data_IF_558745704397
#
_entry.id   IF_558745704397
#
_cell.length_a   1.000
_cell.length_b   1.000
_cell.length_c   1.000
_cell.angle_alpha   90.00
_cell.angle_beta   90.00
_cell.angle_gamma   90.00
#
_symmetry.space_group_name_H-M   'P 1'
#
loop_
_entity.id
_entity.type
_entity.pdbx_description
1 polymer ?
#
# COMPACT_ATOMS: atom_id res chain seq x y z
N UNK A 1 -12.61 2.91 6.92
CA UNK A 1 -12.40 1.82 5.79
C UNK A 1 -13.94 1.46 5.45
N UNK A 2 -14.71 1.44 6.28
CA UNK A 2 -16.20 0.49 5.97
C UNK A 2 -16.98 0.87 4.39
N UNK A 3 -16.60 2.42 4.51
CA UNK A 3 -17.07 3.05 2.79
C UNK A 3 -16.33 2.20 1.41
N UNK A 4 -15.38 2.40 1.56
CA UNK A 4 -14.17 1.35 0.90
C UNK A 4 -15.14 0.20 0.85
N UNK A 5 -14.92 -0.46 1.30
CA UNK A 5 -15.69 -2.02 1.26
C UNK A 5 -16.59 -1.83 0.51
N UNK A 6 -17.74 -0.91 0.92
CA UNK A 6 -18.73 -1.24 0.17
C UNK A 6 -18.94 -0.68 -1.19
N UNK A 7 -17.87 -0.03 -1.46
CA UNK A 7 -17.68 0.73 -2.95
C UNK A 7 -16.74 -0.16 -4.06
N UNK A 8 -16.04 -0.94 -3.29
CA UNK A 8 -15.11 -1.95 -3.82
C UNK A 8 -16.32 -2.87 -4.87
N UNK A 9 -17.24 -3.55 -5.01
CA UNK A 9 -17.72 -4.32 -5.77
C UNK A 9 -18.15 -4.07 -6.89
N UNK A 10 -18.59 -2.19 -7.00
CA UNK A 10 -19.07 -1.24 -8.17
C UNK A 10 -17.54 -0.65 -9.12
N UNK A 11 -16.60 -0.87 -8.62
CA UNK A 11 -15.71 -0.79 -9.48
C UNK A 11 -15.98 -1.21 -10.87
N UNK A 12 -15.32 -0.46 -11.65
CA UNK A 12 -14.84 -0.44 -13.29
C UNK A 12 -13.64 0.41 -13.32
N UNK A 13 -13.20 -0.50 -14.10
CA UNK A 13 -11.33 -0.19 -14.38
C UNK A 13 -11.95 1.38 -15.34
N UNK A 14 -12.81 1.47 -15.85
CA UNK A 14 -12.90 2.53 -16.36
C UNK A 14 -12.83 4.11 -15.69
N UNK A 15 -13.61 3.36 -14.36
CA UNK A 15 -14.22 4.78 -13.50
C UNK A 15 -13.20 4.92 -12.63
N UNK A 16 -12.69 3.81 -12.22
CA UNK A 16 -11.39 4.02 -11.60
C UNK A 16 -10.19 5.10 -12.60
N UNK A 17 -9.97 4.52 -13.73
CA UNK A 17 -9.08 5.46 -14.59
C UNK A 17 -9.58 7.02 -14.53
N UNK A 18 -10.51 6.94 -14.56
CA UNK A 18 -11.32 8.39 -15.13
C UNK A 18 -11.17 9.29 -14.07
N UNK A 19 -11.53 8.47 -12.77
CA UNK A 19 -11.06 9.21 -11.30
C UNK A 19 -9.52 9.52 -10.91
N UNK A 20 -8.35 8.76 -11.72
CA UNK A 20 -7.34 8.65 -10.67
C UNK A 20 -6.74 9.78 -12.12
N UNK A 21 -7.16 10.19 -13.25
CA UNK A 21 -6.69 11.26 -14.27
C UNK A 21 -7.18 12.21 -13.93
N UNK A 22 -8.52 12.57 -13.20
CA UNK A 22 -8.70 13.78 -13.29
C UNK A 22 -8.07 14.66 -11.79
N UNK A 23 -7.69 13.62 -10.80
CA UNK A 23 -6.91 13.80 -9.69
C UNK A 23 -5.35 14.16 -9.90
N UNK A 24 -4.69 13.38 -10.81
CA UNK A 24 -3.42 13.66 -11.25
C UNK A 24 -3.54 15.40 -12.43
N UNK A 25 -4.23 15.10 -12.47
CA UNK A 25 -4.55 16.35 -13.44
C UNK A 25 -4.49 17.66 -12.67
N UNK A 26 -5.33 17.68 -11.77
CA UNK A 26 -5.11 18.72 -10.73
C UNK A 26 -3.76 18.47 -9.77
N UNK A 27 -3.51 17.90 -9.77
CA UNK A 27 -2.09 17.73 -8.93
C UNK A 27 -1.15 17.96 -9.37
N UNK A 28 -0.40 17.83 -10.99
CA UNK A 28 0.01 18.45 -11.69
C UNK A 28 -0.01 20.05 -12.10
N UNK A 29 -1.54 20.57 -11.60
CA UNK A 29 -2.20 21.56 -12.22
C UNK A 29 -1.75 22.66 -11.45
N UNK A 30 -1.36 22.12 -10.19
CA UNK A 30 -0.94 22.69 -8.65
C UNK A 30 0.90 22.28 -8.34
N UNK A 31 1.32 22.15 -9.32
CA UNK A 31 2.86 21.68 -9.38
C UNK A 31 3.49 20.69 -8.96
N UNK A 32 2.71 19.26 -8.44
CA UNK A 32 3.06 18.14 -8.01
C UNK A 32 3.67 17.34 -8.82
N UNK A 33 4.44 16.82 -9.09
CA UNK A 33 5.42 15.88 -9.89
C UNK A 33 5.32 14.43 -10.05
N UNK A 34 5.72 14.43 -8.64
CA UNK A 34 5.90 12.76 -7.70
C UNK A 34 4.96 12.71 -7.16
N UNK A 35 4.17 11.80 -7.27
CA UNK A 35 3.10 11.09 -6.87
C UNK A 35 3.47 9.47 -6.59
N UNK A 36 3.23 9.32 -5.08
CA UNK A 36 3.20 7.76 -4.55
C UNK A 36 1.52 7.16 -4.64
N UNK A 37 1.16 6.22 -4.84
CA UNK A 37 -0.35 6.12 -4.61
C UNK A 37 -0.48 4.71 -4.06
N UNK A 38 -1.36 4.67 -2.88
CA UNK A 38 -1.37 3.31 -2.35
C UNK A 38 -2.78 2.44 -3.11
N UNK A 39 -2.31 1.21 -3.90
CA UNK A 39 -3.45 0.77 -4.28
C UNK A 39 -4.04 -0.64 -3.70
N UNK A 40 -5.37 -0.41 -2.99
CA UNK A 40 -6.00 -1.73 -2.52
C UNK A 40 -5.97 -2.87 -3.79
N UNK A 41 -4.77 -3.86 -3.06
CA UNK A 41 -5.05 -5.27 -3.95
C UNK A 41 -5.89 -6.39 -2.92
N UNK A 42 -6.44 -5.81 -1.94
CA UNK A 42 -7.84 -7.13 -1.38
C UNK A 42 -9.35 -7.29 -2.50
N UNK A 43 -8.38 -7.28 -3.77
CA UNK A 43 -9.42 -7.50 -5.32
C UNK A 43 -8.69 -8.53 -6.16
N UNK A 44 -9.74 -9.89 -5.99
CA UNK A 44 -9.35 -10.98 -6.41
C UNK A 44 -9.09 -11.13 -8.02
N UNK A 45 -9.53 -10.16 -8.70
CA UNK A 45 -9.19 -9.53 -9.77
C UNK A 45 -8.28 -8.37 -9.74
N UNK A 46 -7.87 -7.32 -8.76
CA UNK A 46 -7.17 -6.82 -9.11
C UNK A 46 -7.28 -5.27 -9.69
N UNK A 47 -8.65 -5.27 -9.49
CA UNK A 47 -9.45 -4.09 -10.64
C UNK A 47 -8.65 -3.24 -10.81
N UNK A 48 -8.67 -2.41 -9.50
CA UNK A 48 -7.86 -1.08 -9.52
C UNK A 48 -6.31 -0.82 -9.94
N UNK A 49 -5.07 -2.03 -9.65
CA UNK A 49 -4.18 -1.74 -9.99
C UNK A 49 -4.01 -2.07 -11.47
N UNK A 50 -4.64 -3.02 -11.97
CA UNK A 50 -4.27 -2.74 -13.38
C UNK A 50 -4.93 -1.75 -13.95
N UNK A 51 -6.13 -1.02 -13.62
CA UNK A 51 -6.20 0.20 -14.35
C UNK A 51 -5.35 1.19 -13.66
N UNK A 52 -4.86 1.43 -12.59
CA UNK A 52 -3.45 2.45 -12.69
C UNK A 52 -2.37 1.93 -13.02
N UNK A 53 -1.76 0.77 -13.13
CA UNK A 53 -0.60 0.77 -14.12
C UNK A 53 -0.21 1.35 -15.26
N UNK A 54 -1.49 1.04 -15.88
CA UNK A 54 -1.97 1.72 -17.21
C UNK A 54 -1.93 3.48 -17.26
N UNK A 55 -2.55 3.75 -16.52
CA UNK A 55 -2.77 5.52 -16.28
C UNK A 55 -1.11 5.81 -15.65
N UNK A 56 -0.71 4.92 -14.98
CA UNK A 56 0.96 4.85 -14.65
C UNK A 56 1.80 5.18 -16.18
N UNK A 57 1.09 4.55 -16.97
CA UNK A 57 2.25 4.77 -18.49
C UNK A 57 1.34 6.13 -19.27
N UNK A 58 0.07 6.06 -18.67
CA UNK A 58 -0.50 7.27 -20.05
C UNK A 58 -0.26 8.57 -18.96
N UNK A 59 0.71 8.78 -18.14
CA UNK A 59 0.60 10.19 -17.23
C UNK A 59 2.44 10.38 -17.57
N UNK A 60 3.29 9.45 -17.88
CA UNK A 60 4.17 9.51 -17.89
C UNK A 60 5.09 10.93 -17.97
N UNK A 61 4.63 11.73 -19.38
CA UNK A 61 4.78 12.66 -19.84
C UNK A 61 4.72 14.13 -18.70
N UNK A 62 3.72 13.71 -17.84
CA UNK A 62 3.56 15.06 -16.82
C UNK A 62 3.92 15.06 -15.60
N UNK A 63 4.04 13.81 -15.26
CA UNK A 63 3.88 13.58 -13.48
C UNK A 63 4.75 12.01 -13.28
N UNK A 64 5.63 11.72 -12.46
CA UNK A 64 6.11 10.55 -11.99
C UNK A 64 4.96 9.66 -11.09
N UNK A 65 4.60 8.64 -11.25
CA UNK A 65 3.42 8.25 -10.41
C UNK A 65 4.33 6.74 -9.71
N UNK A 66 3.96 6.50 -8.60
CA UNK A 66 4.40 5.25 -7.73
C UNK A 66 3.53 4.53 -7.49
N UNK A 67 3.60 3.58 -7.20
CA UNK A 67 1.79 2.23 -7.04
C UNK A 67 2.92 1.63 -6.00
N UNK A 68 1.74 1.62 -4.57
CA UNK A 68 2.25 0.39 -3.37
C UNK A 68 1.02 -0.04 -3.67
N UNK A 69 1.48 -1.52 -3.37
CA UNK A 69 0.53 -2.72 -3.50
C UNK A 69 -0.06 -2.93 -1.60
N UNK A 70 -1.18 -1.97 -1.86
CA UNK A 70 -1.78 -1.69 -0.40
C UNK A 70 -2.71 -3.15 0.17
N UNK A 71 -2.73 -3.67 0.97
CA UNK A 71 -3.47 -4.49 1.65
C UNK A 71 -4.53 -4.19 2.83
N UNK A 72 -5.22 -3.61 2.28
CA UNK A 72 -6.65 -2.20 2.69
C UNK A 72 -7.29 -3.29 3.67
N UNK A 73 -7.75 -4.78 3.39
CA UNK A 73 -8.35 -5.52 4.34
C UNK A 73 -7.11 -6.17 5.05
N UNK A 74 -6.25 -6.18 5.48
CA UNK A 74 -5.41 -7.08 5.91
C UNK A 74 -4.45 -8.27 4.95
N UNK A 75 -2.88 -8.72 5.13
CA UNK A 75 -2.64 -9.70 4.34
C UNK A 75 -3.04 -11.20 4.98
N UNK A 76 -3.36 -11.07 6.40
CA UNK A 76 -3.08 -12.31 7.12
C UNK A 76 -4.95 -12.00 7.40
N UNK A 77 -5.40 -11.36 7.88
CA UNK A 77 -6.89 -11.13 7.93
C UNK A 77 -7.90 -11.62 6.68
N UNK A 78 -7.29 -11.17 5.30
CA UNK A 78 -8.13 -11.35 4.34
C UNK A 78 -8.19 -12.41 3.35
N UNK A 79 -8.83 -13.23 2.72
CA UNK A 79 -9.10 -13.99 1.87
C UNK A 79 -7.72 -14.15 0.99
N UNK A 80 -6.41 -14.91 1.04
CA UNK A 80 -5.75 -15.02 -0.40
C UNK A 80 -5.20 -13.47 -0.62
N UNK A 81 -5.18 -12.61 1.28
CA UNK A 81 -4.26 -11.65 0.95
C UNK A 81 -2.81 -12.03 0.76
N UNK A 82 -1.56 -12.98 1.72
CA UNK A 82 -0.95 -13.01 0.94
C UNK A 82 -0.39 -13.27 -0.68
N UNK A 83 -1.14 -14.40 -1.26
CA UNK A 83 -1.13 -14.36 -2.57
C UNK A 83 -1.11 -13.27 -3.56
N UNK A 84 -2.12 -12.40 -2.76
CA UNK A 84 -2.34 -11.11 -4.09
C UNK A 84 -1.70 -10.24 -3.82
N UNK A 85 -0.75 -10.03 -2.46
CA UNK A 85 -0.22 -9.01 -2.36
C UNK A 85 1.16 -9.55 -3.37
N UNK A 86 1.62 -10.28 -3.33
CA UNK A 86 2.74 -10.98 -4.13
C UNK A 86 2.25 -10.30 -5.59
N UNK A 87 1.44 -11.04 -5.85
CA UNK A 87 0.60 -10.69 -7.30
C UNK A 87 0.96 -10.10 -7.63
N UNK A 88 0.40 -8.88 -7.20
CA UNK A 88 0.35 -6.99 -7.25
C UNK A 88 2.04 -6.26 -7.35
N UNK A 89 2.89 -7.37 -6.73
CA UNK A 89 4.16 -7.29 -7.00
C UNK A 89 4.54 -7.44 -8.36
N UNK A 90 4.32 -8.85 -8.86
CA UNK A 90 4.45 -9.88 -9.82
C UNK A 90 3.92 -8.77 -10.82
N UNK A 91 2.61 -8.29 -11.10
CA UNK A 91 2.36 -7.29 -12.24
C UNK A 91 2.94 -5.23 -12.06
N UNK A 92 3.75 -5.77 -11.40
CA UNK A 92 4.83 -3.98 -11.40
C UNK A 92 4.36 -2.91 -10.37
N UNK A 93 3.97 -3.33 -9.32
CA UNK A 93 3.65 -2.52 -8.09
C UNK A 93 5.40 -2.00 -8.01
N UNK A 94 5.94 -0.76 -7.76
CA UNK A 94 7.03 -0.19 -6.94
C UNK A 94 7.44 -0.49 -5.71
N UNK A 95 6.72 -0.17 -4.99
CA UNK A 95 6.54 -1.02 -3.59
C UNK A 95 5.90 -1.79 -2.66
N UNK A 96 6.40 -2.47 -1.92
CA UNK A 96 5.24 -3.34 -1.21
C UNK A 96 4.67 -2.67 0.42
N UNK A 97 3.59 -2.75 0.58
CA UNK A 97 2.15 -2.20 1.44
C UNK A 97 2.44 -2.92 2.47
N UNK A 98 1.22 -2.59 3.81
CA UNK A 98 1.21 -3.50 4.73
C UNK A 98 -0.03 -2.40 5.40
N UNK A 99 -1.28 -2.84 6.27
CA UNK A 99 -1.90 -1.93 7.31
C UNK A 99 -1.63 -2.98 9.16
N UNK A 100 -0.80 -3.27 9.49
CA UNK A 100 -0.09 -4.08 10.52
C UNK A 100 -1.15 -3.68 11.29
N UNK A 101 -1.28 -2.44 11.63
CA UNK A 101 -3.06 -2.22 12.95
C UNK A 101 -4.09 -2.31 12.62
N UNK A 102 -4.09 -2.64 11.81
CA UNK A 102 -5.26 -3.31 11.26
C UNK A 102 -6.10 -4.85 11.07
N UNK A 103 -4.91 -5.74 11.54
CA UNK A 103 -5.00 -6.93 11.64
C UNK A 103 -5.65 -7.54 12.57
N UNK A 104 -6.25 -8.71 12.82
CA UNK A 104 -7.12 -8.91 13.71
C UNK A 104 -6.61 -9.52 15.17
N UNK A 105 -5.17 -9.75 15.31
CA UNK A 105 -4.23 -9.67 16.28
C UNK A 105 -2.99 -9.20 16.04
N UNK A 106 -2.66 -8.67 17.51
CA UNK A 106 -0.84 -8.08 17.71
C UNK A 106 -0.29 -8.75 16.62
N UNK A 107 -0.15 -10.29 16.70
CA UNK A 107 0.85 -11.42 16.15
C UNK A 107 0.56 -11.47 14.77
N UNK A 108 -0.73 -11.08 14.47
CA UNK A 108 -0.71 -11.00 12.75
C UNK A 108 -0.58 -10.06 12.76
N UNK A 109 -0.64 -8.59 13.05
CA UNK A 109 0.21 -7.37 12.75
C UNK A 109 1.20 -7.68 12.67
N UNK A 110 2.35 -8.53 13.46
CA UNK A 110 4.01 -8.71 13.68
C UNK A 110 3.91 -9.50 12.82
N UNK A 111 3.35 -10.16 12.11
CA UNK A 111 3.85 -10.85 10.92
C UNK A 111 3.48 -10.34 9.40
N UNK A 112 2.27 -9.84 9.07
CA UNK A 112 2.14 -8.71 8.18
C UNK A 112 3.37 -8.06 7.80
N UNK A 113 4.09 -7.10 8.85
CA UNK A 113 5.48 -6.37 8.66
C UNK A 113 6.26 -7.37 8.14
N UNK A 114 6.50 -8.75 8.97
CA UNK A 114 7.42 -9.81 8.54
C UNK A 114 7.41 -9.70 7.03
N UNK A 115 6.35 -9.80 6.70
CA UNK A 115 5.83 -10.74 5.20
C UNK A 115 6.27 -9.31 4.31
N UNK A 116 5.71 -8.14 4.88
CA UNK A 116 6.09 -7.23 3.97
C UNK A 116 7.62 -7.26 3.45
N UNK A 117 8.39 -7.48 4.72
CA UNK A 117 9.85 -7.68 4.35
C UNK A 117 10.37 -8.73 3.43
N UNK A 118 9.66 -9.50 3.38
CA UNK A 118 10.20 -11.02 2.62
C UNK A 118 9.80 -10.55 1.04
N UNK A 119 8.91 -10.23 1.34
CA UNK A 119 8.13 -9.89 -0.55
C UNK A 119 9.29 -8.75 -1.20
N UNK A 120 9.40 -7.28 0.07
CA UNK A 120 10.34 -6.37 -0.37
C UNK A 120 11.57 -7.12 -0.81
N UNK A 121 12.09 -7.92 -0.01
CA UNK A 121 13.22 -8.73 -0.76
C UNK A 121 13.38 -9.51 -1.57
N UNK A 122 12.16 -10.11 -2.37
CA UNK A 122 12.09 -11.17 -3.00
C UNK A 122 12.52 -10.52 -4.25
N UNK A 123 11.52 -9.10 -4.81
CA UNK A 123 11.48 -8.41 -5.39
C UNK A 123 12.63 -7.03 -5.90
N UNK A 124 13.30 -6.79 -4.61
CA UNK A 124 13.82 -5.95 -4.45
C UNK A 124 13.33 -4.77 -4.14
N UNK A 125 12.49 -4.33 -3.62
CA UNK A 125 11.68 -2.94 -3.58
C UNK A 125 11.36 -2.24 -2.31
N UNK A 126 11.50 -1.16 -2.26
CA UNK A 126 10.71 -0.83 -1.36
C UNK A 126 9.61 -0.35 -0.32
N UNK A 127 9.26 0.09 0.88
CA UNK A 127 7.99 -0.13 2.09
C UNK A 127 7.45 0.50 1.84
N UNK A 128 6.42 0.83 1.63
CA UNK A 128 5.40 1.79 2.38
C UNK A 128 3.80 1.41 3.07
N UNK A 129 4.26 1.04 4.05
CA UNK A 129 3.11 0.21 5.66
C UNK A 129 2.11 1.98 5.60
N UNK A 130 0.91 1.60 5.86
CA UNK A 130 -0.03 2.07 6.77
C UNK A 130 0.19 1.53 8.01
N UNK A 131 1.06 2.21 9.08
CA UNK A 131 1.66 1.56 9.84
C UNK A 131 0.81 1.52 11.28
N UNK A 132 0.69 2.51 12.27
CA UNK A 132 -0.34 2.22 12.74
C UNK A 132 -1.58 3.69 13.20
N UNK A 133 -2.27 3.68 11.90
CA UNK A 133 -3.40 5.00 11.73
C UNK A 133 -4.26 4.32 12.67
N UNK A 134 -4.30 4.67 14.58
CA UNK A 134 -5.22 4.13 15.16
C UNK A 134 -4.61 5.13 16.10
N UNK A 135 -5.61 5.78 17.28
CA UNK A 135 -6.03 6.30 18.58
C UNK A 135 -4.96 5.58 20.03
N UNK A 136 -4.92 3.96 19.18
CA UNK A 136 -4.34 2.85 20.59
C UNK A 136 -3.25 3.40 20.82
N UNK A 137 -2.47 3.65 21.88
CA UNK A 137 -0.94 3.70 22.28
C UNK A 137 -0.25 2.57 22.06
N UNK A 138 -1.17 1.51 22.40
CA UNK A 138 -0.81 -0.06 22.32
C UNK A 138 -0.39 -0.56 20.96
N UNK A 139 -0.77 0.24 20.04
CA UNK A 139 -0.33 -0.12 18.42
C UNK A 139 0.93 0.58 18.69
N UNK A 140 1.92 -0.26 18.14
CA UNK A 140 3.41 -0.07 17.91
C UNK A 140 4.24 -0.87 17.16
N UNK A 141 3.63 -1.10 15.81
CA UNK A 141 4.13 -2.18 14.64
C UNK A 141 5.27 -1.00 14.09
N UNK A 142 5.29 0.83 14.53
CA UNK A 142 6.05 1.68 13.86
C UNK A 142 7.90 0.92 14.12
N UNK A 143 7.84 0.22 15.99
CA UNK A 143 9.14 -0.33 16.54
C UNK A 143 9.56 -1.39 15.49
N UNK A 144 8.65 -2.34 15.19
CA UNK A 144 8.68 -3.67 14.82
C UNK A 144 9.24 -3.05 13.03
N UNK A 145 8.65 -2.51 12.53
CA UNK A 145 9.06 -2.04 11.30
C UNK A 145 10.61 -1.03 11.30
N UNK A 146 11.06 -0.48 12.04
CA UNK A 146 11.97 -0.09 12.70
C UNK A 146 12.93 -1.32 12.96
N UNK A 147 12.99 -1.95 13.83
CA UNK A 147 13.86 -3.43 13.96
C UNK A 147 14.02 -4.09 12.72
N UNK A 148 13.41 -4.46 11.78
CA UNK A 148 13.20 -5.38 10.72
C UNK A 148 14.05 -4.44 9.81
N UNK A 149 14.17 -3.13 9.70
CA UNK A 149 15.00 -2.36 8.66
C UNK A 149 16.05 -2.47 9.29
N UNK A 150 16.77 -2.19 10.16
CA UNK A 150 18.20 -2.50 10.57
C UNK A 150 18.75 -3.80 10.34
N UNK A 151 17.97 -4.37 11.31
CA UNK A 151 18.23 -6.06 10.73
C UNK A 151 18.29 -6.54 9.35
N UNK A 152 17.37 -6.36 8.48
CA UNK A 152 17.57 -6.90 7.12
C UNK A 152 18.47 -5.85 6.29
N UNK A 153 19.01 -5.06 6.69
CA UNK A 153 19.57 -3.87 6.17
C UNK A 153 18.96 -2.89 4.67
N UNK A 154 17.49 -2.78 4.81
CA UNK A 154 16.69 -1.74 4.45
C UNK A 154 16.75 -0.48 4.26
N UNK A 155 17.41 0.43 5.49
CA UNK A 155 18.08 1.32 5.74
C UNK A 155 17.79 2.23 4.28
N UNK A 156 16.93 3.36 4.23
CA UNK A 156 16.41 4.63 3.74
C UNK A 156 15.53 3.81 2.57
N UNK A 157 14.91 2.88 2.66
CA UNK A 157 14.29 1.87 1.84
C UNK A 157 12.61 1.72 2.23
N UNK A 158 12.46 2.27 3.35
CA UNK A 158 11.10 1.71 4.11
C UNK A 158 10.58 2.84 4.38
N UNK A 159 9.26 3.50 4.48
CA UNK A 159 8.55 4.53 5.01
C UNK A 159 7.49 3.86 5.60
N UNK A 160 6.98 4.49 6.59
CA UNK A 160 6.13 4.22 7.75
C UNK A 160 4.71 5.42 7.57
N UNK A 161 4.21 4.89 7.01
CA UNK A 161 2.68 6.20 6.71
C UNK A 161 1.90 6.53 7.98
N UNK A 162 1.22 7.23 8.44
CA UNK A 162 0.45 7.18 9.74
C UNK A 162 0.50 6.56 10.43
N UNK A 163 1.66 7.11 11.40
CA UNK A 163 1.98 6.85 12.69
C UNK A 163 1.06 7.37 14.03
N UNK A 164 -0.23 7.19 13.21
CA UNK A 164 -0.88 8.17 14.39
C UNK A 164 -0.91 8.19 15.75
N UNK A 165 -0.43 6.83 16.58
CA UNK A 165 -0.54 6.56 17.74
C UNK A 165 0.66 7.13 18.19
N UNK A 166 1.61 7.13 17.78
CA UNK A 166 3.41 8.11 17.88
C UNK A 166 2.77 9.38 19.19
N UNK A 167 1.58 9.69 19.13
CA UNK A 167 1.16 10.85 20.04
C UNK A 167 0.97 10.73 21.77
N UNK A 168 0.46 9.48 21.79
CA UNK A 168 0.17 8.97 23.10
C UNK A 168 1.56 8.53 24.09
#
# INVERSE_FOLDING_TARGET
IQIWSELKPSLTREDVKKRVLEEIRWEVAQGTLHIRSHVDVCDPNLTALKALLEVREEVRDICNLQLVAFPQDGIMSFPNGRELLRKAMELGCDLVGGIPHFEWTRDMGVEDVHYAFELAKEFNRDIDCHCDETDDPLSRFTEVMAADTIQQGWQGRVTASHCTAMHS
#
